data_IF_133012757887
#
_entry.id   IF_133012757887
#
_cell.length_a   1.000
_cell.length_b   1.000
_cell.length_c   1.000
_cell.angle_alpha   90.00
_cell.angle_beta   90.00
_cell.angle_gamma   90.00
#
_symmetry.space_group_name_H-M   'P 1'
#
loop_
_entity.id
_entity.type
_entity.pdbx_description
1 polymer ?
#
# COMPACT_ATOMS: atom_id res chain seq x y z
N UNK A 1 -1.14 -18.33 1.28
CA UNK A 1 -0.25 -18.71 -0.18
C UNK A 1 1.21 -18.61 0.34
N UNK A 2 2.03 -19.82 -0.08
CA UNK A 2 3.13 -19.79 0.48
C UNK A 2 4.12 -19.35 -0.68
N UNK A 3 5.54 -18.48 -0.72
CA UNK A 3 6.22 -17.97 -1.67
C UNK A 3 6.69 -19.56 -2.79
N UNK A 4 6.60 -19.95 -2.33
CA UNK A 4 7.05 -21.61 -3.31
C UNK A 4 6.03 -21.93 -3.75
N UNK A 5 4.80 -22.17 -3.37
CA UNK A 5 4.01 -22.45 -4.01
C UNK A 5 3.45 -21.74 -5.23
N UNK A 6 3.57 -20.24 -4.79
CA UNK A 6 3.43 -19.33 -5.85
C UNK A 6 4.25 -19.03 -7.21
N UNK A 7 5.82 -19.60 -6.92
CA UNK A 7 6.67 -19.65 -7.61
C UNK A 7 6.41 -20.97 -8.41
N UNK A 8 6.06 -22.00 -7.96
CA UNK A 8 6.14 -23.01 -8.41
C UNK A 8 4.61 -23.57 -9.51
N UNK A 9 3.82 -22.18 -9.48
CA UNK A 9 3.00 -22.37 -10.77
C UNK A 9 2.82 -21.46 -11.45
N UNK A 10 3.79 -20.75 -11.68
CA UNK A 10 4.98 -19.93 -12.58
C UNK A 10 4.41 -18.40 -12.14
N UNK A 11 4.47 -18.42 -10.89
CA UNK A 11 4.56 -16.54 -10.77
C UNK A 11 5.63 -16.37 -10.25
N UNK A 12 5.93 -14.88 -10.57
CA UNK A 12 7.54 -14.66 -10.61
C UNK A 12 7.33 -13.38 -9.73
N UNK A 13 6.06 -12.92 -9.03
CA UNK A 13 6.55 -11.84 -7.98
C UNK A 13 5.18 -11.80 -7.16
N UNK A 14 4.93 -11.11 -6.19
CA UNK A 14 4.20 -10.86 -5.08
C UNK A 14 3.95 -9.24 -4.59
N UNK A 15 2.81 -8.86 -4.67
CA UNK A 15 2.68 -7.70 -3.84
C UNK A 15 1.58 -7.72 -2.56
N UNK A 16 2.63 -7.65 -1.67
CA UNK A 16 2.09 -7.61 -0.34
C UNK A 16 2.12 -6.70 0.67
N UNK A 17 0.51 -7.05 1.16
CA UNK A 17 0.45 -6.03 2.16
C UNK A 17 0.87 -5.55 3.55
N UNK A 18 1.25 -4.05 3.63
CA UNK A 18 2.18 -3.94 4.70
C UNK A 18 1.35 -3.96 6.12
N UNK A 19 0.53 -2.67 6.09
CA UNK A 19 -0.04 -2.11 7.29
C UNK A 19 -1.85 -1.71 6.08
N UNK A 20 -2.25 -1.31 7.21
CA UNK A 20 -3.78 -0.67 6.34
C UNK A 20 -4.34 0.73 7.76
N UNK A 21 -4.91 1.72 7.54
CA UNK A 21 -5.71 2.55 8.59
C UNK A 21 -6.78 2.34 8.73
N UNK A 22 -7.39 2.05 9.56
CA UNK A 22 -8.75 1.53 10.25
C UNK A 22 -9.74 1.86 9.84
N UNK A 23 -10.86 1.83 9.06
CA UNK A 23 -11.69 2.41 7.85
C UNK A 23 -12.56 2.87 8.97
N UNK A 24 -12.83 2.84 10.03
CA UNK A 24 -13.79 3.71 11.20
C UNK A 24 -12.61 3.87 12.49
N UNK A 25 -11.69 4.03 13.18
CA UNK A 25 -10.91 4.17 13.73
C UNK A 25 -9.84 5.53 13.21
N UNK A 26 -9.25 5.04 12.32
CA UNK A 26 -8.22 5.62 11.66
C UNK A 26 -7.12 5.61 12.27
N UNK A 27 -6.97 4.41 13.12
CA UNK A 27 -5.46 3.92 13.39
C UNK A 27 -4.43 3.37 12.26
N UNK A 28 -3.24 3.81 12.35
CA UNK A 28 -2.36 3.30 11.66
C UNK A 28 -2.17 1.35 12.25
N UNK A 29 -2.52 0.65 11.00
CA UNK A 29 -1.80 -0.71 11.94
C UNK A 29 -0.96 -1.21 11.08
N UNK A 30 -0.26 -2.55 11.56
CA UNK A 30 1.37 -3.11 10.72
C UNK A 30 0.48 -4.24 10.54
N UNK A 31 0.21 -4.86 8.86
CA UNK A 31 -0.69 -6.18 8.81
C UNK A 31 0.12 -7.19 9.80
N UNK A 32 -0.59 -8.31 10.13
CA UNK A 32 -0.16 -9.20 11.66
C UNK A 32 0.90 -10.17 10.55
N UNK A 33 1.01 -10.32 9.08
CA UNK A 33 1.13 -11.47 8.51
C UNK A 33 2.06 -10.92 7.54
N UNK A 34 2.63 -9.70 7.78
CA UNK A 34 3.45 -9.08 6.54
C UNK A 34 5.15 -9.48 7.06
N UNK A 35 5.63 -9.39 7.82
CA UNK A 35 6.90 -10.05 7.99
C UNK A 35 7.82 -11.63 8.04
N UNK A 36 6.05 -12.14 7.81
CA UNK A 36 6.47 -13.62 7.20
C UNK A 36 6.00 -13.81 5.99
N UNK A 37 5.24 -12.83 5.55
CA UNK A 37 4.94 -12.82 4.11
C UNK A 37 5.69 -12.27 3.36
N UNK A 38 6.23 -11.38 3.26
CA UNK A 38 7.89 -10.89 2.79
C UNK A 38 8.83 -11.45 2.77
N UNK A 39 8.94 -12.16 3.65
CA UNK A 39 10.44 -12.86 4.24
C UNK A 39 10.42 -14.69 3.16
N UNK A 40 9.25 -14.97 3.20
CA UNK A 40 9.00 -16.09 2.53
C UNK A 40 8.85 -15.91 0.98
N UNK A 41 8.21 -14.45 0.37
CA UNK A 41 8.30 -14.10 -0.60
C UNK A 41 9.63 -14.22 -1.19
N UNK A 42 10.49 -13.15 -0.84
CA UNK A 42 11.87 -13.02 -0.93
C UNK A 42 13.11 -14.34 -0.49
N UNK A 43 12.49 -15.64 0.37
CA UNK A 43 13.50 -16.70 0.10
C UNK A 43 12.94 -17.62 -0.81
N UNK A 44 11.79 -17.17 -1.76
CA UNK A 44 11.02 -18.02 -3.24
C UNK A 44 11.74 -17.49 -4.28
N UNK A 45 12.53 -16.18 -3.89
CA UNK A 45 13.27 -15.72 -4.64
C UNK A 45 12.31 -15.28 -6.00
N UNK A 46 11.23 -14.39 -5.57
CA UNK A 46 10.11 -13.40 -6.05
C UNK A 46 10.42 -12.38 -5.75
N UNK A 47 10.35 -11.65 -7.46
CA UNK A 47 10.52 -10.23 -7.00
C UNK A 47 8.72 -9.43 -6.23
N UNK A 48 9.21 -8.95 -5.52
CA UNK A 48 8.09 -8.00 -4.28
C UNK A 48 8.21 -6.60 -4.31
N UNK A 49 7.22 -6.08 -4.27
CA UNK A 49 6.78 -4.60 -3.54
C UNK A 49 5.55 -4.97 -2.28
N UNK A 50 5.08 -3.98 -2.21
CA UNK A 50 4.34 -3.54 -0.75
C UNK A 50 2.95 -2.88 -1.37
N UNK A 51 1.95 -2.75 -0.47
CA UNK A 51 1.06 -1.77 -0.23
C UNK A 51 0.06 -1.61 0.55
N UNK A 52 0.37 -0.36 0.80
CA UNK A 52 -0.86 0.12 2.17
C UNK A 52 -1.87 -0.22 1.90
N UNK A 53 -3.15 0.02 2.38
CA UNK A 53 -4.66 0.06 2.64
C UNK A 53 -5.15 1.44 2.72
N UNK A 54 -5.21 2.54 2.30
CA UNK A 54 -5.77 3.66 2.84
C UNK A 54 -6.73 3.85 3.40
N UNK A 55 -6.79 4.39 4.21
CA UNK A 55 -8.03 5.55 5.13
C UNK A 55 -7.41 6.84 5.36
N UNK A 56 -6.92 7.49 4.17
CA UNK A 56 -6.13 8.97 4.43
C UNK A 56 -7.62 10.11 4.04
N UNK A 57 -7.84 10.73 4.71
CA UNK A 57 -8.79 11.81 4.60
C UNK A 57 -8.32 13.16 4.42
N UNK A 58 -6.93 13.67 4.43
CA UNK A 58 -6.13 14.47 3.74
C UNK A 58 -4.73 14.16 4.09
N UNK A 59 -4.39 15.20 2.98
CA UNK A 59 -2.44 14.92 2.60
C UNK A 59 -1.75 14.75 3.96
N UNK A 60 -1.72 15.03 4.85
CA UNK A 60 -1.06 14.49 6.31
C UNK A 60 -1.11 13.51 6.84
N UNK A 61 -2.37 12.78 6.82
CA UNK A 61 -2.79 11.41 7.26
C UNK A 61 -2.30 10.59 5.49
N UNK A 62 -2.05 10.98 4.33
CA UNK A 62 -1.24 9.82 3.68
C UNK A 62 0.31 9.95 3.96
N UNK A 63 0.72 11.31 4.29
CA UNK A 63 2.14 11.31 4.49
C UNK A 63 2.21 10.07 6.09
N UNK A 64 1.55 10.17 6.69
CA UNK A 64 1.67 9.62 7.75
C UNK A 64 2.04 8.03 7.37
N UNK A 65 1.13 7.73 6.92
CA UNK A 65 0.70 6.43 5.85
C UNK A 65 2.32 5.70 5.52
N UNK A 66 2.81 6.89 4.49
CA UNK A 66 4.09 6.59 3.46
C UNK A 66 5.10 6.63 4.51
N UNK A 67 5.32 7.58 5.71
CA UNK A 67 6.32 7.29 6.37
C UNK A 67 6.09 6.20 7.50
N UNK A 68 5.18 5.21 7.56
CA UNK A 68 4.64 3.99 8.23
C UNK A 68 5.34 2.72 7.36
N UNK A 69 5.06 3.12 5.63
CA UNK A 69 5.67 2.20 4.91
C UNK A 69 7.00 2.30 5.30
N UNK A 70 7.60 3.53 5.06
CA UNK A 70 9.12 3.27 4.52
C UNK A 70 10.03 3.20 6.00
N UNK A 71 9.17 3.31 7.06
CA UNK A 71 10.01 2.27 8.20
C UNK A 71 9.94 0.46 8.30
N UNK A 72 8.54 0.04 7.69
CA UNK A 72 7.70 -1.04 7.61
C UNK A 72 9.05 -1.91 6.53
N UNK A 73 9.16 -1.12 5.60
CA UNK A 73 9.87 -1.19 4.41
C UNK A 73 11.48 -1.77 5.16
N UNK A 74 12.20 -0.96 5.68
CA UNK A 74 13.75 -0.50 5.77
C UNK A 74 14.00 -2.15 5.68
N UNK A 75 15.38 -2.23 4.90
CA UNK A 75 16.26 -3.27 5.00
C UNK A 75 15.76 -3.94 4.14
N UNK A 76 14.30 -4.46 3.23
CA UNK A 76 13.99 -4.83 2.41
C UNK A 76 14.18 -4.54 0.67
N UNK A 77 14.60 -5.38 0.01
CA UNK A 77 14.83 -4.76 -1.97
C UNK A 77 13.20 -4.84 -2.31
N UNK A 78 12.88 -4.06 -2.85
CA UNK A 78 11.50 -4.15 -3.60
C UNK A 78 11.40 -3.15 -4.68
N UNK A 79 11.64 -4.16 -5.95
CA UNK A 79 12.12 -3.79 -7.32
C UNK A 79 10.52 -3.92 -7.66
N UNK A 80 9.55 -4.20 -7.26
CA UNK A 80 8.57 -3.65 -7.82
C UNK A 80 7.74 -2.62 -7.08
N UNK A 81 8.72 -1.88 -5.91
CA UNK A 81 7.92 -0.69 -5.39
C UNK A 81 6.97 -0.73 -4.45
N UNK A 82 6.45 0.69 -4.18
CA UNK A 82 4.99 0.69 -3.12
C UNK A 82 3.63 1.27 -3.64
N UNK A 83 2.56 0.64 -3.02
CA UNK A 83 1.19 0.98 -3.78
C UNK A 83 0.67 1.40 -2.81
N UNK A 84 -0.06 2.77 -3.35
CA UNK A 84 -1.65 3.13 -2.83
C UNK A 84 -2.36 2.57 -3.37
N UNK A 85 -2.59 1.82 -1.60
CA UNK A 85 -4.42 1.34 -2.29
C UNK A 85 -5.17 1.94 -1.76
N UNK A 86 -6.52 2.56 -2.39
CA UNK A 86 -7.74 3.00 -2.00
C UNK A 86 -8.83 3.10 -2.83
N UNK A 87 -9.77 2.58 -1.62
CA UNK A 87 -11.19 1.63 -2.01
C UNK A 87 -12.12 2.12 -1.31
N UNK A 88 -13.51 2.01 -1.76
CA UNK A 88 -14.64 2.11 -1.11
C UNK A 88 -15.11 1.18 0.02
N UNK A 89 -15.53 1.46 0.99
CA UNK A 89 -15.73 0.15 1.89
C UNK A 89 -17.39 0.67 2.86
N UNK A 90 -17.68 -0.38 2.74
CA UNK A 90 -18.73 0.17 3.93
C UNK A 90 -18.42 0.70 5.17
N UNK A 91 -19.06 2.37 5.39
CA UNK A 91 -18.58 2.82 6.60
C UNK A 91 -17.32 3.94 6.63
N UNK A 92 -16.54 3.67 5.46
CA UNK A 92 -15.31 3.81 5.17
C UNK A 92 -15.11 5.94 5.52
N UNK A 93 -14.39 6.34 6.26
CA UNK A 93 -13.83 7.46 6.25
C UNK A 93 -13.79 7.92 5.70
N UNK A 94 -13.07 7.63 4.53
CA UNK A 94 -12.35 7.93 3.40
C UNK A 94 -13.69 8.83 2.04
N UNK A 95 -14.32 7.80 2.52
CA UNK A 95 -15.50 7.70 0.88
C UNK A 95 -16.32 8.77 1.04
N UNK A 96 -16.25 10.06 1.58
CA UNK A 96 -16.88 11.57 1.09
C UNK A 96 -15.44 12.10 0.68
N UNK A 97 -14.52 11.75 0.45
CA UNK A 97 -13.41 12.84 0.02
C UNK A 97 -14.04 12.70 -1.94
N UNK A 98 -14.13 14.04 -2.07
CA UNK A 98 -13.74 14.19 -3.88
C UNK A 98 -12.64 13.60 -4.67
N UNK A 99 -12.76 13.40 -5.86
CA UNK A 99 -11.83 12.95 -6.49
C UNK A 99 -10.48 13.60 -6.81
N UNK A 100 -10.69 15.39 -6.27
CA UNK A 100 -9.69 16.19 -6.24
C UNK A 100 -8.96 15.82 -4.98
N UNK A 101 -9.66 15.50 -3.75
CA UNK A 101 -8.75 15.22 -2.45
C UNK A 101 -8.31 14.18 -2.49
N UNK A 102 -9.34 12.46 -2.92
CA UNK A 102 -8.42 11.61 -2.72
C UNK A 102 -6.73 11.71 -4.19
N UNK A 103 -6.74 12.36 -4.84
CA UNK A 103 -5.46 12.41 -5.96
C UNK A 103 -4.82 13.30 -4.90
N UNK A 104 -5.26 14.72 -4.40
CA UNK A 104 -4.10 14.85 -3.56
C UNK A 104 -3.56 13.80 -2.62
N UNK A 105 -4.65 12.93 -1.39
CA UNK A 105 -3.20 12.46 -0.77
C UNK A 105 -2.88 11.03 -1.37
N UNK A 106 -3.12 10.29 -2.48
CA UNK A 106 -2.55 9.90 -3.39
C UNK A 106 -1.10 10.55 -3.74
N UNK A 107 -1.17 11.58 -4.52
CA UNK A 107 -0.02 12.42 -4.63
C UNK A 107 0.87 12.53 -3.01
N UNK A 108 0.89 12.73 -2.25
CA UNK A 108 1.28 13.19 -1.01
C UNK A 108 1.81 11.84 -0.55
N UNK A 109 1.45 10.73 -0.91
CA UNK A 109 1.90 9.01 -0.37
C UNK A 109 3.27 8.99 -0.94
N UNK A 110 2.70 8.87 -2.47
CA UNK A 110 3.73 8.31 -3.83
C UNK A 110 5.24 9.21 -3.61
N UNK A 111 4.89 10.58 -3.51
CA UNK A 111 6.05 11.95 -3.16
C UNK A 111 6.49 11.85 -2.16
N UNK A 112 6.20 11.27 -1.14
CA UNK A 112 7.03 10.77 0.28
C UNK A 112 7.53 9.37 -0.06
N UNK A 113 7.15 8.30 -1.06
CA UNK A 113 7.52 7.14 -0.73
C UNK A 113 8.84 7.48 -2.21
N UNK A 114 8.63 8.21 -3.01
CA UNK A 114 9.79 8.44 -4.43
C UNK A 114 10.84 9.33 -3.64
N UNK A 115 10.48 10.01 -2.51
CA UNK A 115 11.37 11.26 -1.85
C UNK A 115 12.86 9.90 -1.04
N UNK A 116 12.13 8.80 -0.81
CA UNK A 116 12.93 7.82 -0.06
C UNK A 116 13.72 6.72 -1.28
N UNK A 117 13.60 6.83 -2.27
CA UNK A 117 14.24 6.33 -3.79
C UNK A 117 13.46 4.58 -4.31
N UNK A 118 12.10 4.73 -3.47
CA UNK A 118 11.13 3.62 -4.25
C UNK A 118 10.15 4.23 -5.45
N UNK A 119 10.14 3.09 -6.10
CA UNK A 119 8.87 3.66 -7.08
C UNK A 119 7.36 3.62 -6.23
N UNK A 120 6.80 4.52 -6.45
CA UNK A 120 5.51 4.47 -6.18
C UNK A 120 4.44 4.46 -7.29
N UNK A 121 3.04 3.50 -6.86
CA UNK A 121 2.05 3.24 -7.85
C UNK A 121 0.46 3.34 -6.98
N UNK A 122 -0.04 3.69 -7.63
CA UNK A 122 -2.14 3.40 -7.02
C UNK A 122 -2.95 2.48 -7.67
N UNK A 123 -3.20 2.28 -6.49
CA UNK A 123 -4.78 1.10 -7.05
C UNK A 123 -6.18 1.75 -6.76
N UNK A 124 -6.92 1.80 -7.36
CA UNK A 124 -8.42 1.82 -6.95
C UNK A 124 -9.12 1.92 -8.06
N UNK A 125 -10.58 1.84 -7.74
CA UNK A 125 -11.56 1.92 -9.09
C UNK A 125 -11.10 3.58 -9.52
N UNK A 126 -11.16 3.01 -10.96
CA UNK A 126 -10.97 4.56 -11.74
C UNK A 126 -11.90 5.57 -11.49
N UNK A 127 -13.39 5.11 -11.66
CA UNK A 127 -14.95 6.12 -11.30
C UNK A 127 -14.25 6.80 -9.73
N UNK A 128 -13.96 5.89 -8.71
CA UNK A 128 -13.01 6.45 -7.40
C UNK A 128 -12.52 7.93 -8.03
N UNK A 129 -11.50 8.06 -8.40
CA UNK A 129 -10.79 9.40 -9.05
C UNK A 129 -11.73 10.59 -9.64
N UNK A 130 -12.22 10.17 -10.69
CA UNK A 130 -13.24 10.65 -11.80
C UNK A 130 -14.42 11.58 -11.43
N UNK A 131 -15.57 10.64 -10.55
CA UNK A 131 -16.49 11.06 -10.47
C UNK A 131 -17.30 11.25 -9.15
N UNK A 132 -16.36 11.37 -8.21
CA UNK A 132 -16.57 12.25 -6.88
C UNK A 132 -15.73 13.11 -6.32
#
# INVERSE_FOLDING_TARGET
MTGNAVKSDGITFAIIRCGYRGYGSGALVEDSTYRQNIQGAINAGLRVGVYFYSQAINEAEAVEEASMVLSLVSGYSLPLGVYYDTESVGGGRANALSAAERTACAVAFCETIRSAGYSAGVYSYASWFYTR
#
